data_IF_426056252846
#
_entry.id   IF_426056252846
#
_cell.length_a   1.000
_cell.length_b   1.000
_cell.length_c   1.000
_cell.angle_alpha   90.00
_cell.angle_beta   90.00
_cell.angle_gamma   90.00
#
_symmetry.space_group_name_H-M   'P 1'
#
loop_
_entity.id
_entity.type
_entity.pdbx_description
1 polymer ?
#
# COMPACT_ATOMS: atom_id res chain seq x y z
N UNK A 1 -23.38 4.93 4.38
CA UNK A 1 -22.03 5.18 3.24
C UNK A 1 -21.11 6.32 3.35
N UNK A 2 -22.10 7.67 3.24
CA UNK A 2 -20.80 9.11 3.31
C UNK A 2 -20.02 8.98 4.36
N UNK A 3 -20.27 8.44 5.80
CA UNK A 3 -19.31 8.54 6.29
C UNK A 3 -17.88 7.95 6.26
N UNK A 4 -18.17 6.36 5.61
CA UNK A 4 -17.48 5.94 5.17
C UNK A 4 -16.21 6.45 4.09
N UNK A 5 -16.81 6.92 3.21
CA UNK A 5 -16.31 7.58 2.44
C UNK A 5 -14.86 8.93 2.95
N UNK A 6 -15.87 9.22 3.90
CA UNK A 6 -15.19 10.97 4.73
C UNK A 6 -13.89 10.44 5.60
N UNK A 7 -13.79 9.28 6.21
CA UNK A 7 -12.86 8.69 6.45
C UNK A 7 -11.64 7.86 5.65
N UNK A 8 -12.30 7.18 5.03
CA UNK A 8 -11.38 7.19 3.59
C UNK A 8 -10.85 8.03 2.95
N UNK A 9 -11.39 9.07 2.82
CA UNK A 9 -10.27 10.29 2.20
C UNK A 9 -9.77 10.95 3.15
N UNK A 10 -9.73 11.04 4.38
CA UNK A 10 -9.07 11.33 6.08
C UNK A 10 -7.64 10.72 5.99
N UNK A 11 -8.19 9.06 5.77
CA UNK A 11 -7.12 8.17 6.17
C UNK A 11 -6.45 8.32 5.13
N UNK A 12 -6.75 8.50 3.92
CA UNK A 12 -5.70 8.22 2.77
C UNK A 12 -4.94 9.67 3.11
N UNK A 13 -5.65 11.09 2.83
CA UNK A 13 -4.77 11.80 2.86
C UNK A 13 -3.70 11.83 4.15
N UNK A 14 -3.48 11.35 5.50
CA UNK A 14 -2.63 10.96 6.18
C UNK A 14 -1.91 9.89 5.71
N UNK A 15 -1.76 9.40 4.87
CA UNK A 15 -1.16 8.01 4.75
C UNK A 15 0.12 9.05 3.33
N UNK A 16 -0.66 10.14 2.74
CA UNK A 16 0.36 11.03 1.97
C UNK A 16 0.95 12.28 2.98
N UNK A 17 0.57 12.20 4.20
CA UNK A 17 1.36 12.96 4.69
C UNK A 17 2.37 12.47 5.61
N UNK A 18 2.12 11.31 6.23
CA UNK A 18 3.34 10.22 6.79
C UNK A 18 4.66 10.03 5.91
N UNK A 19 5.70 10.10 6.75
CA UNK A 19 7.27 9.85 6.12
C UNK A 19 6.93 8.42 5.98
N UNK A 20 6.42 7.66 6.84
CA UNK A 20 6.48 6.16 6.94
C UNK A 20 6.18 5.66 5.27
N UNK A 21 5.10 6.41 5.11
CA UNK A 21 4.51 5.58 3.86
C UNK A 21 5.61 6.18 2.73
N UNK A 22 5.75 6.83 2.68
CA UNK A 22 7.12 7.85 1.37
C UNK A 22 7.92 6.49 1.29
N UNK A 23 8.82 6.90 2.82
CA UNK A 23 10.08 5.37 2.77
C UNK A 23 9.81 4.06 2.47
N UNK A 24 8.72 3.50 2.52
CA UNK A 24 7.84 1.98 2.16
C UNK A 24 7.53 2.13 1.07
N UNK A 25 6.92 3.49 0.16
CA UNK A 25 6.52 2.99 -1.01
C UNK A 25 7.81 3.10 -1.85
N UNK A 26 8.64 4.20 -1.50
CA UNK A 26 10.15 4.17 -2.49
C UNK A 26 11.04 3.14 -2.17
N UNK A 27 10.98 2.84 -1.24
CA UNK A 27 11.63 1.34 -0.97
C UNK A 27 11.39 0.16 -1.97
N UNK A 28 9.67 -0.20 -2.22
CA UNK A 28 9.14 -1.26 -2.57
C UNK A 28 9.28 -0.67 -4.68
N UNK A 29 9.68 0.51 -4.63
CA UNK A 29 9.36 0.70 -5.69
C UNK A 29 10.95 0.66 -6.31
N UNK A 30 12.16 1.00 -5.53
CA UNK A 30 13.72 0.59 -5.93
C UNK A 30 13.47 -1.16 -6.18
N UNK A 31 13.14 -1.89 -4.94
CA UNK A 31 13.46 -3.26 -5.14
C UNK A 31 12.45 -3.63 -6.23
N UNK A 32 11.34 -3.15 -7.02
CA UNK A 32 10.74 -3.57 -7.85
C UNK A 32 11.23 -3.41 -9.75
N UNK A 33 11.68 -2.43 -9.36
CA UNK A 33 12.44 -1.60 -10.43
C UNK A 33 13.44 -2.22 -10.53
N UNK A 34 14.16 -2.85 -9.42
CA UNK A 34 15.76 -3.72 -9.59
C UNK A 34 15.19 -4.80 -10.00
N UNK A 35 14.47 -5.40 -9.60
CA UNK A 35 14.07 -6.69 -10.23
C UNK A 35 13.32 -6.99 -11.35
N UNK A 36 12.92 -5.87 -11.89
CA UNK A 36 12.80 -5.91 -13.30
C UNK A 36 13.90 -5.55 -14.22
N UNK A 37 15.26 -4.53 -14.02
CA UNK A 37 16.05 -4.57 -14.34
C UNK A 37 17.06 -5.71 -14.87
N UNK A 38 17.53 -6.44 -13.15
CA UNK A 38 17.82 -7.56 -13.28
C UNK A 38 17.58 -8.73 -14.53
N UNK A 39 16.40 -8.61 -14.39
CA UNK A 39 15.91 -9.70 -15.31
C UNK A 39 16.11 -9.24 -16.78
N UNK A 40 16.12 -8.06 -17.47
CA UNK A 40 17.15 -7.81 -18.76
C UNK A 40 18.06 -8.39 -18.81
N UNK A 41 19.20 -8.11 -17.87
CA UNK A 41 20.44 -8.16 -17.91
C UNK A 41 21.42 -9.93 -17.96
N UNK A 42 19.49 -10.62 -17.93
CA UNK A 42 19.89 -12.21 -18.08
C UNK A 42 19.62 -12.84 -19.86
N UNK A 43 21.67 -13.44 -20.08
CA UNK A 43 22.05 -13.87 -21.25
C UNK A 43 20.99 -14.83 -21.86
N UNK A 44 20.33 -15.81 -20.94
CA UNK A 44 19.32 -16.65 -21.54
C UNK A 44 17.66 -16.49 -21.73
N UNK A 45 17.73 -15.56 -21.87
CA UNK A 45 16.41 -15.20 -21.92
C UNK A 45 15.85 -14.44 -24.02
N UNK A 46 15.72 -15.08 -24.84
CA UNK A 46 15.46 -14.35 -25.57
C UNK A 46 13.88 -13.99 -25.93
N UNK A 47 13.08 -14.01 -24.58
CA UNK A 47 11.56 -13.79 -24.84
C UNK A 47 11.73 -11.99 -23.42
N UNK A 48 11.39 -11.01 -23.85
CA UNK A 48 11.08 -9.73 -22.97
C UNK A 48 9.69 -10.24 -22.16
N UNK A 49 9.65 -11.32 -21.69
CA UNK A 49 8.00 -11.48 -21.17
C UNK A 49 8.08 -11.25 -19.41
N UNK A 50 7.28 -10.42 -18.83
CA UNK A 50 6.95 -10.23 -17.86
C UNK A 50 6.33 -11.23 -16.83
N UNK A 51 6.31 -12.45 -17.46
CA UNK A 51 6.30 -13.37 -16.38
C UNK A 51 6.89 -13.96 -15.04
N UNK A 52 8.15 -13.20 -15.20
CA UNK A 52 8.98 -13.49 -13.95
C UNK A 52 8.82 -12.70 -13.18
N UNK A 53 8.66 -11.37 -13.48
CA UNK A 53 8.48 -10.07 -12.74
C UNK A 53 7.26 -10.36 -12.03
N UNK A 54 5.91 -10.83 -12.67
CA UNK A 54 4.71 -11.21 -12.04
C UNK A 54 4.63 -12.77 -11.51
N UNK A 55 5.67 -13.55 -11.30
CA UNK A 55 5.61 -14.49 -10.77
C UNK A 55 6.31 -14.27 -8.98
N UNK A 56 7.24 -13.28 -9.38
CA UNK A 56 7.95 -12.51 -7.93
C UNK A 56 7.15 -11.46 -7.57
N UNK A 57 5.79 -10.94 -7.76
CA UNK A 57 5.25 -9.88 -7.52
C UNK A 57 4.57 -10.16 -6.25
N UNK A 58 3.59 -11.60 -6.10
CA UNK A 58 3.25 -11.81 -4.97
C UNK A 58 4.02 -11.89 -3.31
N UNK A 59 5.49 -12.36 -3.73
CA UNK A 59 6.12 -12.71 -2.83
C UNK A 59 6.48 -11.16 -2.41
N UNK A 60 6.72 -10.14 -2.96
CA UNK A 60 6.70 -8.82 -2.63
C UNK A 60 5.48 -7.92 -2.32
N UNK A 61 4.35 -8.21 -2.70
CA UNK A 61 3.44 -8.10 -2.15
C UNK A 61 3.17 -8.28 -0.65
N UNK A 62 3.54 -9.98 -0.11
CA UNK A 62 3.50 -10.70 1.34
C UNK A 62 4.19 -9.85 2.29
N UNK A 63 5.21 -9.37 1.74
CA UNK A 63 6.02 -8.40 2.41
C UNK A 63 5.37 -6.78 3.01
N UNK A 64 5.02 -6.05 1.66
CA UNK A 64 4.73 -5.08 1.74
C UNK A 64 3.34 -4.42 1.80
N UNK A 65 2.28 -5.40 2.00
CA UNK A 65 0.84 -4.97 2.41
C UNK A 65 1.22 -5.19 4.23
N UNK A 66 1.22 -5.99 5.03
CA UNK A 66 2.18 -5.74 6.13
C UNK A 66 2.70 -4.62 6.59
N UNK A 67 4.14 -4.20 6.17
CA UNK A 67 4.61 -3.11 5.96
C UNK A 67 3.73 -1.85 6.23
N UNK A 68 2.71 -1.74 4.99
CA UNK A 68 1.58 -0.37 5.17
C UNK A 68 0.89 -0.59 5.62
N UNK A 69 0.53 -1.73 6.51
CA UNK A 69 -0.52 -2.15 7.32
C UNK A 69 -0.63 -1.69 8.75
N UNK A 70 0.97 -2.27 9.07
CA UNK A 70 1.04 -2.46 10.44
C UNK A 70 0.52 -1.43 11.33
N UNK A 71 0.67 0.20 11.04
CA UNK A 71 0.60 1.08 11.57
C UNK A 71 -0.89 1.81 12.12
N UNK A 72 -1.99 1.16 10.87
CA UNK A 72 -3.21 1.39 10.45
C UNK A 72 -4.01 1.76 12.21
N UNK A 73 -4.22 0.13 12.73
CA UNK A 73 -5.03 0.14 14.15
C UNK A 73 -4.00 0.22 15.40
N UNK A 74 -3.04 -0.12 15.37
CA UNK A 74 -1.94 -0.22 16.39
C UNK A 74 -1.74 0.80 16.70
N UNK A 75 -1.24 2.44 15.99
CA UNK A 75 -0.65 3.94 16.57
C UNK A 75 -2.03 4.50 16.79
N UNK A 76 -3.20 4.21 16.53
CA UNK A 76 -4.35 4.61 17.11
C UNK A 76 -4.38 4.22 18.55
N UNK A 77 -4.76 2.65 18.62
CA UNK A 77 -4.32 1.56 20.12
C UNK A 77 -3.74 2.30 21.13
N UNK A 78 -2.46 2.36 20.76
CA UNK A 78 -1.40 3.01 21.38
C UNK A 78 -1.26 4.40 21.48
N UNK A 79 -2.25 5.25 20.91
CA UNK A 79 -2.40 6.70 21.37
C UNK A 79 -3.61 6.69 21.77
N UNK A 80 -4.37 6.42 22.38
CA UNK A 80 -5.66 6.49 22.58
C UNK A 80 -6.82 7.18 21.94
N UNK A 81 -6.42 7.21 21.05
CA UNK A 81 -7.24 7.81 19.86
C UNK A 81 -8.33 6.83 19.63
N UNK A 82 -8.41 5.72 19.63
CA UNK A 82 -9.37 4.77 19.76
C UNK A 82 -10.28 5.00 20.50
N UNK A 83 -10.10 5.34 21.86
CA UNK A 83 -11.45 5.44 22.58
C UNK A 83 -12.10 6.71 22.19
N UNK A 84 -11.66 7.93 21.74
CA UNK A 84 -12.03 9.17 21.63
C UNK A 84 -12.93 8.87 20.26
N UNK A 85 -12.58 7.53 19.32
CA UNK A 85 -12.97 7.62 17.92
C UNK A 85 -14.57 6.79 18.64
N UNK A 86 -14.36 6.09 19.37
CA UNK A 86 -15.33 4.77 20.04
C UNK A 86 -16.34 5.79 20.94
N UNK A 87 -16.52 6.81 21.52
CA UNK A 87 -17.22 8.24 21.68
C UNK A 87 -17.92 8.86 21.29
N UNK A 88 -17.67 8.59 20.03
CA UNK A 88 -18.43 9.41 18.95
C UNK A 88 -19.49 8.70 18.12
N UNK A 89 -20.61 9.35 17.58
CA UNK A 89 -21.75 8.07 17.24
C UNK A 89 -21.48 8.05 16.01
N UNK A 90 -20.31 6.89 15.66
CA UNK A 90 -19.82 6.45 14.35
C UNK A 90 -19.50 4.47 14.97
N UNK A 91 -20.08 4.00 14.33
CA UNK A 91 -20.29 2.48 13.71
C UNK A 91 -18.59 2.02 13.66
N UNK A 92 -18.21 1.24 14.74
CA UNK A 92 -16.91 0.57 14.79
C UNK A 92 -16.34 0.26 13.55
N UNK A 93 -17.40 -0.53 12.84
CA UNK A 93 -17.59 -1.34 11.06
C UNK A 93 -17.42 -0.08 10.19
N UNK A 94 -17.80 0.62 10.19
CA UNK A 94 -17.35 2.06 9.39
C UNK A 94 -16.27 2.51 9.68
N UNK A 95 -15.61 2.81 10.79
CA UNK A 95 -14.18 2.59 11.04
C UNK A 95 -13.21 1.58 10.54
N UNK A 96 -13.54 0.68 10.36
CA UNK A 96 -13.12 -0.90 10.12
C UNK A 96 -12.66 -0.56 8.60
N UNK A 97 -13.54 -0.41 7.87
CA UNK A 97 -14.02 -0.61 6.43
C UNK A 97 -13.28 0.49 5.89
N UNK A 98 -13.29 1.77 6.60
CA UNK A 98 -12.92 3.32 5.93
C UNK A 98 -10.86 3.15 5.86
N UNK A 99 -10.83 2.54 6.88
CA UNK A 99 -9.50 2.14 6.90
C UNK A 99 -8.88 1.24 6.01
N UNK A 100 -9.59 0.16 5.75
CA UNK A 100 -9.07 -1.10 4.98
C UNK A 100 -9.24 -0.41 3.39
N UNK A 101 -10.41 -0.32 3.18
CA UNK A 101 -11.13 0.96 1.48
C UNK A 101 -9.42 2.14 1.42
N UNK A 102 -9.16 2.52 2.68
CA UNK A 102 -7.58 3.78 2.83
C UNK A 102 -6.30 2.67 2.30
N UNK A 103 -6.06 1.65 2.62
CA UNK A 103 -5.20 1.06 2.71
C UNK A 103 -4.97 0.43 1.18
N UNK A 104 -6.16 -0.38 0.57
CA UNK A 104 -6.50 -0.78 -0.54
C UNK A 104 -5.91 0.41 -1.79
N UNK A 105 -6.57 1.81 -1.16
CA UNK A 105 -6.55 2.76 -2.33
C UNK A 105 -4.61 3.02 -2.49
N UNK A 106 -4.39 3.04 -1.41
CA UNK A 106 -2.25 3.17 -1.26
C UNK A 106 -2.00 2.32 -2.13
N UNK A 107 -2.57 0.91 -1.86
CA UNK A 107 -1.79 -0.04 -2.57
C UNK A 107 -1.96 0.02 -3.93
N UNK A 108 -3.14 0.17 -4.47
CA UNK A 108 -3.33 0.38 -5.72
C UNK A 108 -2.74 1.25 -6.34
N UNK A 109 -2.06 2.68 -5.84
CA UNK A 109 -1.31 3.79 -6.38
C UNK A 109 -0.58 3.19 -6.59
N UNK A 110 0.09 2.39 -5.70
CA UNK A 110 2.00 1.86 -6.09
C UNK A 110 1.35 0.98 -7.19
N UNK A 111 0.61 -0.08 -7.29
CA UNK A 111 0.50 -1.10 -8.19
C UNK A 111 0.54 0.14 -9.74
N UNK A 112 -0.16 1.54 -9.50
CA UNK A 112 -0.14 1.59 -11.00
C UNK A 112 0.71 2.30 -11.23
N UNK A 113 2.11 2.96 -10.34
CA UNK A 113 3.21 3.17 -10.17
C UNK A 113 4.35 2.43 -10.45
N UNK A 114 4.13 1.27 -10.54
CA UNK A 114 4.67 -0.23 -10.97
C UNK A 114 4.15 -0.23 -12.39
N UNK A 115 3.50 -0.33 -12.86
CA UNK A 115 3.14 -0.15 -14.53
C UNK A 115 4.09 0.99 -15.17
N UNK A 116 4.65 1.67 -14.54
CA UNK A 116 5.51 2.90 -15.15
C UNK A 116 6.98 1.77 -15.86
N UNK A 117 6.69 0.55 -15.03
CA UNK A 117 8.04 -0.26 -16.09
C UNK A 117 8.16 -0.59 -16.71
N UNK A 118 6.83 -1.46 -17.19
CA UNK A 118 6.68 -2.08 -18.43
C UNK A 118 6.56 -0.89 -19.56
N UNK A 119 6.03 0.61 -19.39
CA UNK A 119 5.70 1.79 -20.57
C UNK A 119 6.99 1.86 -20.82
N UNK A 120 8.95 2.09 -20.19
CA UNK A 120 9.51 2.49 -20.00
C UNK A 120 10.67 1.27 -20.55
#
# INVERSE_FOLDING_TARGET
MTRTLYITQRELKSYFISPTAYIVVSMFLVIAGGLYWLDFFQPVRTELTMRQFFSQAPLFMSFFVPAITMGLLSEEKRSGTLEMLMTLPVRDVEVVLGKFLAAVGLISVVLIATFAYPIT
#
